data_IF_404620337092
#
_entry.id   IF_404620337092
#
_cell.length_a   1.000
_cell.length_b   1.000
_cell.length_c   1.000
_cell.angle_alpha   90.00
_cell.angle_beta   90.00
_cell.angle_gamma   90.00
#
_symmetry.space_group_name_H-M   'P 1'
#
loop_
_entity.id
_entity.type
_entity.pdbx_description
1 polymer ?
#
# COMPACT_ATOMS: atom_id res chain seq x y z
N UNK A 1 26.89 42.29 8.14
CA UNK A 1 26.66 40.86 9.06
C UNK A 1 25.24 40.31 8.42
N UNK A 2 25.09 39.59 7.67
CA UNK A 2 24.12 39.50 7.17
C UNK A 2 22.77 38.55 8.22
N UNK A 3 21.62 38.43 8.07
CA UNK A 3 21.17 37.64 9.16
C UNK A 3 21.20 36.39 8.77
N UNK A 4 21.60 35.31 9.84
CA UNK A 4 20.91 33.48 9.75
C UNK A 4 19.38 33.96 9.50
N UNK A 5 19.33 33.00 8.40
CA UNK A 5 17.74 32.94 8.24
C UNK A 5 17.60 31.80 8.79
N UNK A 6 15.95 31.92 10.08
CA UNK A 6 15.38 31.20 11.11
C UNK A 6 15.20 30.10 9.97
N UNK A 7 15.97 29.05 10.68
CA UNK A 7 15.11 27.49 10.70
C UNK A 7 13.46 27.45 10.38
N UNK A 8 12.70 27.37 9.11
CA UNK A 8 10.89 27.46 8.94
C UNK A 8 11.07 26.37 9.12
N UNK A 9 10.15 26.05 10.66
CA UNK A 9 9.86 24.61 11.31
C UNK A 9 9.03 24.33 9.98
N UNK A 10 8.94 23.15 8.98
CA UNK A 10 7.86 22.81 8.18
C UNK A 10 7.57 21.72 9.15
N UNK A 11 6.20 22.53 9.28
CA UNK A 11 4.79 21.59 9.19
C UNK A 11 4.59 20.82 8.39
N UNK A 12 4.89 19.84 8.62
CA UNK A 12 4.36 18.77 7.12
C UNK A 12 2.53 18.46 7.20
N UNK A 13 1.52 19.16 6.50
CA UNK A 13 0.85 18.88 6.01
C UNK A 13 0.83 16.75 5.88
N UNK A 14 -0.10 16.74 6.54
CA UNK A 14 -0.80 15.04 6.86
C UNK A 14 -0.38 14.45 5.78
N UNK A 15 -1.18 15.54 4.40
CA UNK A 15 -1.32 14.90 3.20
C UNK A 15 0.57 14.97 2.51
N UNK A 16 1.27 15.73 2.39
CA UNK A 16 2.84 15.73 2.48
C UNK A 16 3.47 14.35 2.79
N UNK A 17 3.32 14.28 4.05
CA UNK A 17 3.83 12.98 4.94
C UNK A 17 2.94 12.09 4.32
N UNK A 18 1.89 11.89 4.16
CA UNK A 18 1.33 10.70 3.23
C UNK A 18 1.49 9.82 2.00
N UNK A 19 2.26 11.15 1.00
CA UNK A 19 2.57 10.63 0.08
C UNK A 19 3.84 10.86 0.08
N UNK A 20 5.24 11.33 0.84
CA UNK A 20 6.52 10.54 1.17
C UNK A 20 6.08 9.22 1.82
N UNK A 21 5.23 8.77 2.42
CA UNK A 21 5.39 7.54 3.18
C UNK A 21 5.25 6.75 2.25
N UNK A 22 3.95 6.97 1.15
CA UNK A 22 3.73 5.88 0.38
C UNK A 22 4.17 5.73 -0.67
N UNK A 23 4.86 6.81 -1.28
CA UNK A 23 5.79 6.80 -1.96
C UNK A 23 6.97 5.47 -1.88
N UNK A 24 7.94 6.27 -0.86
CA UNK A 24 8.55 5.19 0.02
C UNK A 24 8.31 3.76 0.07
N UNK A 25 7.06 3.60 0.92
CA UNK A 25 7.10 1.82 1.14
C UNK A 25 6.41 1.44 0.02
N UNK A 26 5.38 1.71 -1.05
CA UNK A 26 5.05 1.31 -2.35
C UNK A 26 6.67 1.07 -2.92
N UNK A 27 7.34 1.71 -3.12
CA UNK A 27 8.94 1.14 -3.74
C UNK A 27 9.55 0.15 -3.20
N UNK A 28 9.51 0.03 -1.90
CA UNK A 28 10.11 -0.83 -1.31
C UNK A 28 9.44 -2.61 -1.69
N UNK A 29 7.34 -1.96 -1.41
CA UNK A 29 6.89 -3.06 -1.71
C UNK A 29 7.55 -3.85 -3.27
N UNK A 30 7.27 -3.21 -3.56
CA UNK A 30 8.10 -2.91 -5.91
C UNK A 30 9.16 -4.18 -5.78
N UNK A 31 9.83 -3.55 -4.98
CA UNK A 31 11.26 -4.14 -4.95
C UNK A 31 11.06 -5.98 -4.19
N UNK A 32 10.80 -5.56 -3.60
CA UNK A 32 10.25 -7.10 -2.58
C UNK A 32 9.44 -8.01 -3.80
N UNK A 33 8.62 -7.76 -4.36
CA UNK A 33 7.85 -8.44 -5.12
C UNK A 33 8.73 -8.78 -6.20
N UNK A 34 9.62 -8.43 -7.04
CA UNK A 34 10.40 -8.21 -7.81
C UNK A 34 11.63 -9.38 -6.77
N UNK A 35 12.06 -9.55 -5.89
CA UNK A 35 12.72 -10.92 -5.32
C UNK A 35 12.03 -12.00 -5.02
N UNK A 36 10.56 -11.95 -4.85
CA UNK A 36 10.19 -13.06 -4.62
C UNK A 36 9.87 -13.58 -6.10
N UNK A 37 9.29 -12.44 -7.26
CA UNK A 37 9.41 -13.07 -8.92
C UNK A 37 10.53 -13.91 -9.09
N UNK A 38 11.90 -12.99 -8.92
CA UNK A 38 13.05 -13.93 -9.07
C UNK A 38 13.10 -15.57 -8.67
N UNK A 39 12.32 -15.94 -7.33
CA UNK A 39 12.04 -17.46 -7.29
C UNK A 39 11.43 -18.57 -8.42
N UNK A 40 10.85 -18.03 -9.37
CA UNK A 40 9.88 -18.34 -10.78
C UNK A 40 11.37 -18.64 -11.59
N UNK A 41 12.23 -18.46 -11.43
CA UNK A 41 13.28 -18.99 -12.32
C UNK A 41 13.97 -20.54 -12.22
N UNK A 42 13.67 -21.22 -12.48
CA UNK A 42 13.50 -22.91 -12.53
C UNK A 42 14.95 -23.20 -12.86
N UNK A 43 15.84 -22.53 -13.53
CA UNK A 43 17.66 -22.74 -13.77
C UNK A 43 18.12 -22.32 -12.31
N UNK A 44 17.50 -21.61 -11.48
CA UNK A 44 18.22 -21.88 -9.98
C UNK A 44 17.47 -22.68 -8.88
N UNK A 45 16.19 -23.06 -9.26
CA UNK A 45 15.72 -23.71 -8.21
C UNK A 45 14.51 -24.66 -8.78
N UNK A 46 14.37 -25.41 -7.88
CA UNK A 46 13.26 -26.21 -8.28
C UNK A 46 12.02 -26.33 -7.04
N UNK A 47 10.95 -26.36 -7.71
CA UNK A 47 9.31 -25.78 -6.87
C UNK A 47 8.06 -26.54 -8.03
N UNK A 48 7.87 -27.25 -7.30
CA UNK A 48 6.37 -27.35 -7.81
C UNK A 48 5.07 -26.44 -8.20
N UNK A 49 4.28 -26.65 -8.98
CA UNK A 49 3.50 -26.13 -9.42
C UNK A 49 2.17 -25.66 -8.42
N UNK A 50 2.19 -26.11 -6.90
CA UNK A 50 1.73 -26.42 -5.23
C UNK A 50 2.42 -25.29 -4.57
N UNK A 51 3.41 -25.25 -4.71
CA UNK A 51 4.40 -23.79 -4.00
C UNK A 51 4.36 -22.95 -4.30
N UNK A 52 4.36 -22.72 -6.05
CA UNK A 52 3.76 -21.55 -7.20
C UNK A 52 2.67 -20.57 -6.21
N UNK A 53 1.68 -21.80 -6.51
CA UNK A 53 0.32 -21.28 -6.37
C UNK A 53 0.19 -20.77 -4.53
N UNK A 54 1.22 -21.15 -3.42
CA UNK A 54 0.96 -21.02 -1.84
C UNK A 54 1.79 -19.59 -1.83
N UNK A 55 2.68 -19.44 -2.56
CA UNK A 55 3.40 -18.00 -2.64
C UNK A 55 2.44 -16.94 -3.58
N UNK A 56 1.52 -17.12 -4.31
CA UNK A 56 0.92 -16.35 -4.81
C UNK A 56 -0.55 -16.17 -4.76
N UNK A 57 -1.01 -17.16 -3.55
CA UNK A 57 -2.69 -17.05 -2.79
C UNK A 57 -2.08 -16.49 -1.89
N UNK A 58 -0.94 -15.95 -0.96
CA UNK A 58 -0.27 -15.49 0.30
C UNK A 58 -0.33 -14.25 -0.23
N UNK A 59 0.34 -13.64 -1.56
CA UNK A 59 0.20 -12.26 -1.45
C UNK A 59 -1.24 -11.89 -2.36
N UNK A 60 -1.77 -12.76 -2.80
CA UNK A 60 -2.96 -11.68 -3.26
C UNK A 60 -4.12 -11.43 -1.59
N UNK A 61 -3.93 -12.58 -1.20
CA UNK A 61 -4.73 -12.84 0.13
C UNK A 61 -4.30 -11.27 0.84
N UNK A 62 -3.11 -10.80 1.07
CA UNK A 62 -2.60 -9.67 1.98
C UNK A 62 -2.85 -8.35 0.67
N UNK A 63 -2.71 -8.73 -0.69
CA UNK A 63 -3.40 -7.73 -1.32
C UNK A 63 -4.99 -6.98 -1.13
N UNK A 64 -6.04 -7.94 -1.37
CA UNK A 64 -6.98 -8.22 -0.87
C UNK A 64 -7.09 -6.93 0.53
N UNK A 65 -6.58 -7.79 1.43
CA UNK A 65 -6.51 -7.16 2.85
C UNK A 65 -6.45 -5.29 2.63
N UNK A 66 -4.91 -5.23 2.03
CA UNK A 66 -4.76 -4.00 1.61
C UNK A 66 -5.74 -3.02 0.80
N UNK A 67 -6.33 -3.46 -0.15
CA UNK A 67 -7.52 -2.78 -0.94
C UNK A 67 -8.71 -2.35 0.13
N UNK A 68 -8.91 -3.74 1.08
CA UNK A 68 -10.16 -3.37 1.64
C UNK A 68 -10.10 -2.29 2.67
N UNK A 69 -8.58 -2.06 3.29
CA UNK A 69 -8.28 -0.81 3.93
C UNK A 69 -8.64 0.45 3.78
N UNK A 70 -8.03 0.85 2.44
CA UNK A 70 -8.42 2.09 1.44
C UNK A 70 -9.97 2.10 1.04
N UNK A 71 -10.72 1.33 1.50
CA UNK A 71 -12.14 0.75 1.09
C UNK A 71 -12.69 1.22 1.87
N UNK A 72 -12.17 0.96 3.15
CA UNK A 72 -13.15 1.07 4.81
C UNK A 72 -13.28 2.61 4.93
N UNK A 73 -12.36 3.40 4.42
CA UNK A 73 -12.19 5.03 4.86
C UNK A 73 -13.11 5.69 3.69
N UNK A 74 -13.98 4.75 2.80
CA UNK A 74 -14.56 5.60 1.21
C UNK A 74 -16.12 5.10 2.22
N UNK A 75 -16.12 4.49 3.40
CA UNK A 75 -17.90 4.19 3.69
C UNK A 75 -18.35 4.15 4.62
N UNK A 76 -17.54 5.66 5.00
CA UNK A 76 -18.16 6.18 6.73
C UNK A 76 -19.38 6.88 5.76
N UNK A 77 -20.52 6.48 4.90
CA UNK A 77 -21.78 7.07 5.06
C UNK A 77 -22.64 5.52 4.55
N UNK A 78 -22.51 4.53 5.16
CA UNK A 78 -24.07 3.91 5.11
C UNK A 78 -25.20 4.35 4.50
N UNK A 79 -25.90 3.14 3.67
CA UNK A 79 -27.07 4.28 3.19
C UNK A 79 -27.72 4.80 4.16
N UNK A 80 -28.28 5.96 4.10
CA UNK A 80 -28.92 7.18 5.02
C UNK A 80 -30.54 6.90 4.12
N UNK A 81 -30.96 5.77 4.79
CA UNK A 81 -31.83 5.08 4.20
C UNK A 81 -33.34 6.23 4.77
N UNK A 82 -34.19 7.22 4.54
CA UNK A 82 -35.28 7.72 4.66
C UNK A 82 -36.12 7.58 3.62
N UNK A 83 -37.14 7.03 4.18
CA UNK A 83 -38.32 7.04 3.90
C UNK A 83 -39.35 8.86 4.36
N UNK A 84 -40.41 9.09 4.10
CA UNK A 84 -41.45 10.14 4.18
C UNK A 84 -41.38 11.07 3.39
N UNK A 85 -42.50 12.07 2.48
CA UNK A 85 -44.32 11.60 2.41
C UNK A 85 -44.55 12.53 1.45
N UNK A 86 -45.24 11.75 0.32
CA UNK A 86 -46.86 11.37 0.26
C UNK A 86 -47.26 10.64 -0.84
#
# INVERSE_FOLDING_TARGET
MAKKGEPSIKFEDKSMKFERLAERRVNEVIKKIRLVGNLANRRNYSYSDEHAKQILDALDIELRALKSQFRSDSEAQGPRFSFKDK
#
